data_IF_459221258423
#
_entry.id   IF_459221258423
#
_cell.length_a   1.000
_cell.length_b   1.000
_cell.length_c   1.000
_cell.angle_alpha   90.00
_cell.angle_beta   90.00
_cell.angle_gamma   90.00
#
_symmetry.space_group_name_H-M   'P 1'
#
loop_
_entity.id
_entity.type
_entity.pdbx_description
1 polymer ?
#
# COMPACT_ATOMS: atom_id res chain seq x y z
N UNK A 1 5.07 0.78 9.09
CA UNK A 1 4.31 0.82 8.02
C UNK A 1 4.99 1.38 6.47
N UNK A 2 4.18 0.80 5.33
CA UNK A 2 4.81 0.97 4.28
C UNK A 2 3.75 1.35 3.44
N UNK A 3 3.85 1.98 2.35
CA UNK A 3 3.15 2.80 1.46
C UNK A 3 3.94 2.61 0.08
N UNK A 4 3.01 1.84 -0.80
CA UNK A 4 3.09 1.45 -2.28
C UNK A 4 2.53 2.21 -2.92
N UNK A 5 3.64 3.11 -3.72
CA UNK A 5 3.37 4.11 -4.89
C UNK A 5 2.86 3.73 -5.95
N UNK A 6 1.84 3.59 -6.74
CA UNK A 6 1.33 3.24 -8.01
C UNK A 6 1.28 4.73 -8.63
N UNK A 7 1.42 4.39 -9.87
CA UNK A 7 1.73 5.45 -10.99
C UNK A 7 0.77 5.91 -11.55
N UNK A 8 0.29 7.16 -11.72
CA UNK A 8 -0.79 7.43 -12.15
C UNK A 8 -2.09 8.03 -11.24
N UNK A 9 -3.14 8.31 -12.17
CA UNK A 9 -4.56 8.48 -10.91
C UNK A 9 -5.16 6.82 -11.59
N UNK A 10 -5.66 6.51 -10.56
CA UNK A 10 -6.34 4.81 -10.87
C UNK A 10 -8.03 5.25 -11.27
N UNK A 11 -8.41 4.79 -11.81
CA UNK A 11 -10.01 5.20 -11.98
C UNK A 11 -11.01 4.66 -10.73
N UNK A 12 -12.19 5.13 -10.52
CA UNK A 12 -12.54 4.56 -9.64
C UNK A 12 -13.42 2.96 -9.55
N UNK A 13 -13.36 2.72 -10.63
CA UNK A 13 -14.03 1.23 -11.02
C UNK A 13 -12.72 0.63 -10.23
N UNK A 14 -11.78 0.77 -11.18
CA UNK A 14 -10.78 0.30 -10.65
C UNK A 14 -9.75 0.22 -9.17
N UNK A 15 -10.36 1.41 -8.81
CA UNK A 15 -9.74 1.47 -6.70
C UNK A 15 -10.74 0.71 -6.18
N UNK A 16 -11.81 0.88 -6.38
CA UNK A 16 -13.34 -0.11 -5.54
C UNK A 16 -12.49 -1.64 -5.93
N UNK A 17 -12.48 -2.14 -6.83
CA UNK A 17 -11.84 -3.78 -7.46
C UNK A 17 -10.52 -3.76 -6.63
N UNK A 18 -9.48 -2.67 -6.53
CA UNK A 18 -8.35 -2.82 -5.54
C UNK A 18 -8.51 -2.94 -4.08
N UNK A 19 -9.13 -1.87 -3.59
CA UNK A 19 -9.84 -1.85 -1.84
C UNK A 19 -10.42 -3.09 -1.64
N UNK A 20 -11.20 -4.07 -2.38
CA UNK A 20 -11.81 -5.03 -2.33
C UNK A 20 -10.78 -6.06 -2.24
N UNK A 21 -10.01 -6.23 -2.87
CA UNK A 21 -9.23 -7.64 -3.31
C UNK A 21 -7.96 -7.63 -2.16
N UNK A 22 -7.41 -6.16 -2.04
CA UNK A 22 -6.77 -5.86 -0.81
C UNK A 22 -6.89 -5.71 0.44
N UNK A 23 -8.45 -5.58 0.68
CA UNK A 23 -8.88 -5.77 2.10
C UNK A 23 -9.22 -7.39 2.41
N UNK A 24 -9.43 -8.42 1.18
CA UNK A 24 -9.98 -9.45 1.54
C UNK A 24 -8.51 -10.27 1.58
N UNK A 25 -7.44 -9.85 0.63
CA UNK A 25 -6.47 -10.84 0.83
C UNK A 25 -5.42 -10.96 1.58
N UNK A 26 -5.01 -9.12 2.05
CA UNK A 26 -3.95 -8.23 2.26
C UNK A 26 -4.15 -8.51 3.92
N UNK A 27 -3.57 -9.46 4.71
CA UNK A 27 -3.42 -9.20 5.64
C UNK A 27 -2.69 -7.80 6.52
N UNK A 28 -3.38 -6.90 7.21
CA UNK A 28 -2.29 -5.36 7.22
C UNK A 28 -2.73 -4.14 6.50
N UNK A 29 -3.98 -4.60 5.31
CA UNK A 29 -4.07 -3.37 4.47
C UNK A 29 -4.55 -2.46 5.14
N UNK A 30 -4.41 -1.25 4.95
CA UNK A 30 -5.30 0.01 5.94
C UNK A 30 -6.09 0.69 4.81
N UNK A 31 -5.41 1.19 3.58
CA UNK A 31 -6.34 2.26 2.88
C UNK A 31 -5.94 1.95 1.48
N UNK A 32 -6.68 2.35 0.43
CA UNK A 32 -5.91 3.08 -1.01
C UNK A 32 -6.53 4.97 -0.81
N UNK A 33 -5.29 5.42 -1.30
CA UNK A 33 -5.75 6.60 -1.53
C UNK A 33 -5.09 7.63 -2.87
N UNK A 34 -6.31 7.85 -3.99
CA UNK A 34 -5.43 8.77 -4.78
C UNK A 34 -5.07 10.30 -4.64
N UNK A 35 -4.25 10.68 -4.94
CA UNK A 35 -3.42 11.78 -5.53
C UNK A 35 -4.08 12.28 -6.84
N UNK A 36 -3.57 13.42 -7.58
CA UNK A 36 -3.52 14.06 -8.54
C UNK A 36 -2.82 12.98 -9.62
N UNK A 37 -1.72 12.80 -8.82
CA UNK A 37 -0.42 11.99 -9.96
C UNK A 37 -0.16 10.55 -9.63
N UNK A 38 -0.90 10.17 -8.37
CA UNK A 38 -0.25 9.00 -7.98
C UNK A 38 -1.52 7.64 -7.66
N UNK A 39 -1.48 6.89 -7.08
CA UNK A 39 -2.39 5.92 -6.18
C UNK A 39 -0.92 5.39 -4.80
N UNK A 40 -1.50 5.75 -3.83
CA UNK A 40 -1.07 5.01 -2.37
C UNK A 40 -2.19 4.17 -1.60
N UNK A 41 -1.28 2.72 -1.68
CA UNK A 41 -1.66 1.91 -0.95
C UNK A 41 -0.51 1.49 0.26
N UNK A 42 -1.55 1.76 1.68
CA UNK A 42 -0.58 1.14 2.44
C UNK A 42 -1.19 -0.15 2.98
N UNK A 43 -0.02 -0.29 3.47
CA UNK A 43 -0.26 -1.79 4.33
C UNK A 43 1.13 -2.01 5.51
N UNK A 44 0.78 -2.56 6.39
CA UNK A 44 1.50 -3.28 7.88
C UNK A 44 2.44 -4.20 7.48
N UNK A 45 1.78 -5.24 7.17
CA UNK A 45 2.82 -6.24 6.96
C UNK A 45 2.74 -7.25 5.52
N UNK A 46 1.85 -7.39 5.11
CA UNK A 46 2.28 -8.26 3.65
C UNK A 46 2.32 -7.25 2.69
N UNK A 47 3.56 -6.94 2.31
CA UNK A 47 3.83 -5.96 0.83
C UNK A 47 3.73 -7.19 -0.38
N UNK A 48 4.46 -8.10 0.36
CA UNK A 48 4.91 -9.45 -1.32
C UNK A 48 3.18 -9.57 -1.82
N UNK A 49 2.39 -9.78 -1.22
CA UNK A 49 0.94 -10.11 -1.56
C UNK A 49 -0.05 -8.19 -2.46
N UNK A 50 0.40 -7.41 -1.29
CA UNK A 50 -0.19 -6.60 -2.22
C UNK A 50 0.87 -6.30 -3.56
N UNK A 51 1.81 -6.12 -3.88
CA UNK A 51 2.46 -5.75 -4.65
C UNK A 51 2.56 -7.09 -6.11
N UNK A 52 1.80 -8.30 -5.54
CA UNK A 52 1.18 -9.04 -6.16
C UNK A 52 -0.14 -8.86 -7.24
N UNK A 53 -0.96 -8.19 -5.73
CA UNK A 53 -2.74 -8.07 -6.53
C UNK A 53 -2.38 -6.76 -7.26
N UNK A 54 -1.35 -5.43 -6.82
CA UNK A 54 -1.60 -4.55 -7.63
C UNK A 54 -0.61 -5.11 -9.00
N UNK A 55 0.19 -5.37 -9.37
CA UNK A 55 0.96 -6.44 -10.54
C UNK A 55 -0.25 -6.88 -11.18
N UNK A 56 -1.29 -7.87 -10.57
CA UNK A 56 -2.18 -8.69 -11.43
C UNK A 56 -3.66 -7.66 -11.82
N UNK A 57 -3.58 -6.86 -11.51
CA UNK A 57 -4.63 -5.38 -11.68
C UNK A 57 -4.27 -4.64 -12.87
N UNK A 58 -2.86 -5.22 -13.16
CA UNK A 58 -1.89 -3.79 -14.16
C UNK A 58 -1.32 -2.81 -13.98
N UNK A 59 -1.40 -2.52 -12.16
CA UNK A 59 -0.63 -1.47 -11.98
C UNK A 59 0.72 -1.26 -12.36
N UNK A 60 0.89 0.00 -12.45
CA UNK A 60 2.56 0.15 -12.30
C UNK A 60 3.09 1.09 -11.24
N UNK A 61 4.48 0.39 -10.38
CA UNK A 61 4.44 0.56 -9.15
C UNK A 61 5.70 1.71 -9.49
N UNK A 62 5.97 2.68 -8.86
CA UNK A 62 6.49 3.91 -8.92
C UNK A 62 7.47 3.76 -7.88
N UNK A 63 7.04 3.66 -6.23
CA UNK A 63 7.72 3.37 -5.33
C UNK A 63 7.35 2.52 -3.91
N UNK A 64 8.19 2.29 -3.16
CA UNK A 64 7.42 1.48 -1.93
C UNK A 64 8.28 2.13 -0.74
N UNK A 65 7.93 3.34 -0.29
CA UNK A 65 8.13 3.90 1.30
C UNK A 65 8.38 3.03 2.38
N UNK A 66 9.10 3.07 2.84
CA UNK A 66 9.13 2.26 4.61
C UNK A 66 9.21 3.07 5.50
N UNK A 67 8.23 3.38 6.51
CA UNK A 67 8.43 3.96 7.79
C UNK A 67 8.47 2.95 8.77
N UNK A 68 10.15 3.20 9.75
CA UNK A 68 10.41 2.51 10.79
C UNK A 68 9.61 3.16 12.35
N UNK A 69 9.05 1.95 12.69
CA UNK A 69 8.29 2.53 14.15
C UNK A 69 9.63 2.98 15.18
N UNK A 70 9.30 4.18 15.30
CA UNK A 70 10.51 4.95 16.30
C UNK A 70 10.58 4.20 17.56
N UNK A 71 11.70 3.21 17.74
CA UNK A 71 11.49 2.51 19.04
C UNK A 71 12.13 3.04 20.21
N UNK A 72 11.24 3.87 20.70
CA UNK A 72 11.90 4.81 21.86
C UNK A 72 12.41 4.28 22.87
N UNK A 73 13.46 3.49 22.80
CA UNK A 73 14.76 2.59 23.49
C UNK A 73 14.85 3.61 24.98
N UNK A 74 13.60 3.45 25.94
CA UNK A 74 14.19 3.98 27.57
C UNK A 74 15.03 2.58 28.16
N UNK A 75 16.27 2.90 27.62
CA UNK A 75 17.32 2.37 28.52
C UNK A 75 17.80 2.59 29.97
N UNK A 76 16.94 2.28 30.82
CA UNK A 76 17.23 2.42 32.22
C UNK A 76 18.17 1.83 32.35
N UNK A 77 19.68 2.17 32.57
CA UNK A 77 20.53 1.52 33.00
C UNK A 77 20.59 1.18 34.80
#
# INVERSE_FOLDING_TARGET
>A
MRTIVVKGRIDEDLMERLENRLRDLIEGFREVTATHSSTNVVVEEDVWGALKVLTEEGCEIEAIHVWARKVSSHLSL
#
